data_IF_611789354773
#
_entry.id   IF_611789354773
#
_cell.length_a   1.000
_cell.length_b   1.000
_cell.length_c   1.000
_cell.angle_alpha   90.00
_cell.angle_beta   90.00
_cell.angle_gamma   90.00
#
_symmetry.space_group_name_H-M   'P 1'
#
loop_
_entity.id
_entity.type
_entity.pdbx_description
1 polymer ?
#
# COMPACT_ATOMS: atom_id res chain seq x y z
N UNK A 1 -3.43 -7.37 7.48
CA UNK A 1 -3.52 -6.13 7.62
C UNK A 1 -2.18 -6.01 8.61
N UNK A 2 -0.85 -5.52 7.95
CA UNK A 2 0.28 -4.97 8.53
C UNK A 2 0.42 -3.17 8.74
N UNK A 3 0.92 -3.74 10.15
CA UNK A 3 1.41 -1.95 10.31
C UNK A 3 2.93 -1.59 10.46
N UNK A 4 3.41 -0.79 9.90
CA UNK A 4 4.93 -0.41 9.92
C UNK A 4 5.13 0.98 10.31
N UNK A 5 5.93 1.27 11.37
CA UNK A 5 6.42 2.61 11.64
C UNK A 5 7.92 3.01 10.22
N UNK A 6 7.58 4.29 10.03
CA UNK A 6 8.61 4.91 9.44
C UNK A 6 8.54 6.54 9.90
N UNK A 7 9.68 6.94 10.13
CA UNK A 7 9.78 8.20 10.75
C UNK A 7 8.88 8.95 11.38
N UNK A 8 8.78 8.21 12.70
CA UNK A 8 7.68 8.36 13.56
C UNK A 8 6.17 8.10 12.97
N UNK A 9 5.81 8.22 12.02
CA UNK A 9 4.76 7.34 11.30
C UNK A 9 4.16 6.13 10.87
N UNK A 10 2.96 6.10 11.35
CA UNK A 10 2.49 4.62 11.10
C UNK A 10 1.84 4.67 9.75
N UNK A 11 2.03 3.90 8.81
CA UNK A 11 1.25 3.00 7.08
C UNK A 11 0.33 1.64 7.81
N UNK A 12 -0.72 2.17 7.61
CA UNK A 12 -1.42 0.85 7.70
C UNK A 12 -1.36 -0.07 6.35
N UNK A 13 -0.74 -0.96 6.22
CA UNK A 13 -1.16 -1.80 5.01
C UNK A 13 -2.47 -2.96 4.78
N UNK A 14 -3.05 -3.21 3.66
CA UNK A 14 -3.73 -3.95 3.60
C UNK A 14 -3.49 -4.53 1.93
N UNK A 15 -3.89 -6.22 1.75
CA UNK A 15 -4.05 -6.82 0.98
C UNK A 15 -4.69 -7.26 0.75
N UNK A 16 -5.75 -7.30 -0.34
CA UNK A 16 -6.91 -7.66 -0.17
C UNK A 16 -7.29 -9.22 -1.87
N UNK A 17 -7.69 -10.35 -1.64
CA UNK A 17 -7.15 -11.05 -2.46
C UNK A 17 -9.51 -11.43 -2.71
N UNK A 18 -9.50 -11.73 -3.83
CA UNK A 18 -10.11 -10.54 -5.31
C UNK A 18 -10.72 -9.52 -3.88
N UNK A 19 -10.30 -8.03 -4.30
CA UNK A 19 -10.10 -7.46 -5.58
C UNK A 19 -9.06 -7.00 -5.97
N UNK A 20 -8.62 -8.03 -5.65
CA UNK A 20 -6.35 -7.78 -5.85
C UNK A 20 -6.09 -6.36 -5.80
N UNK A 21 -5.77 -5.68 -4.71
CA UNK A 21 -5.58 -4.33 -4.37
C UNK A 21 -4.74 -4.36 -3.15
N UNK A 22 -3.46 -3.53 -3.18
CA UNK A 22 -3.24 -2.92 -2.19
C UNK A 22 -3.06 -1.86 -1.98
N UNK A 23 -3.58 -1.44 -0.39
CA UNK A 23 -3.71 -0.01 0.20
C UNK A 23 -3.37 0.11 1.35
N UNK A 24 -2.43 1.74 0.97
CA UNK A 24 -1.37 2.15 2.10
C UNK A 24 -2.01 3.44 2.82
N UNK A 25 -2.32 3.35 3.75
CA UNK A 25 -3.07 4.28 4.68
C UNK A 25 -1.89 5.23 5.49
N UNK A 26 -2.20 6.20 5.01
CA UNK A 26 -0.95 7.06 6.85
C UNK A 26 -1.66 8.74 6.76
N UNK A 27 -1.78 9.25 7.64
CA UNK A 27 -1.92 10.37 8.54
C UNK A 27 -0.66 11.69 8.64
N UNK A 28 -0.84 12.48 8.21
CA UNK A 28 0.39 13.15 8.32
C UNK A 28 0.11 15.23 8.08
N UNK A 29 0.02 15.78 8.64
CA UNK A 29 -0.28 17.22 9.29
C UNK A 29 -2.15 17.13 8.77
N UNK A 30 -2.41 16.83 9.63
CA UNK A 30 -4.05 16.58 9.62
C UNK A 30 -4.24 16.49 8.01
N UNK A 31 -3.31 15.68 7.41
CA UNK A 31 -3.87 15.05 5.76
C UNK A 31 -3.86 13.58 6.06
N UNK A 32 -5.01 13.21 5.65
CA UNK A 32 -5.19 11.73 5.26
C UNK A 32 -4.19 11.37 3.84
N UNK A 33 -3.63 10.53 3.89
CA UNK A 33 -2.67 9.51 2.34
C UNK A 33 -3.40 8.07 2.17
N UNK A 34 -4.17 8.05 1.19
CA UNK A 34 -4.32 6.56 0.44
C UNK A 34 -3.49 6.44 -0.49
N UNK A 35 -2.89 5.40 -0.16
CA UNK A 35 -1.87 4.48 -2.09
C UNK A 35 -2.62 3.43 -2.12
N UNK A 36 -3.43 3.55 -3.23
CA UNK A 36 -3.99 2.65 -3.52
C UNK A 36 -3.40 1.80 -5.09
N UNK A 37 -2.51 0.59 -4.85
CA UNK A 37 -2.74 -0.54 -5.95
C UNK A 37 -3.42 -0.91 -6.63
N UNK A 38 -4.43 -1.05 -7.39
CA UNK A 38 -5.27 -1.90 -8.14
C UNK A 38 -4.75 -2.65 -8.97
N UNK A 39 -4.63 -4.01 -9.52
CA UNK A 39 -4.46 -4.88 -10.88
C UNK A 39 -5.80 -5.58 -11.30
N UNK A 40 -5.73 -6.15 -12.32
CA UNK A 40 -6.51 -7.39 -13.18
C UNK A 40 -5.53 -8.52 -12.00
N UNK A 41 -6.56 -9.84 -11.66
CA UNK A 41 -5.75 -11.12 -11.28
C UNK A 41 -4.82 -11.78 -12.83
N UNK A 42 -4.82 -11.16 -13.55
CA UNK A 42 -3.40 -11.19 -14.28
C UNK A 42 -2.09 -10.92 -14.45
N UNK A 43 -2.63 -9.03 -14.08
CA UNK A 43 -1.04 -8.47 -13.19
C UNK A 43 -0.78 -8.66 -12.06
N UNK A 44 -1.80 -8.82 -11.29
CA UNK A 44 -1.26 -9.37 -10.04
C UNK A 44 -0.36 -10.75 -10.17
N UNK A 45 -0.81 -11.71 -10.52
CA UNK A 45 -0.20 -12.77 -10.57
C UNK A 45 1.38 -12.62 -11.35
N UNK A 46 1.28 -12.17 -12.29
CA UNK A 46 2.80 -11.47 -13.07
C UNK A 46 3.64 -10.65 -12.31
N UNK A 47 3.34 -9.48 -11.62
CA UNK A 47 3.65 -8.93 -11.39
C UNK A 47 3.84 -8.20 -9.64
N UNK A 48 3.55 -9.45 -9.09
CA UNK A 48 3.16 -8.72 -7.61
C UNK A 48 4.53 -8.39 -6.84
N UNK A 49 5.26 -9.29 -7.14
CA UNK A 49 6.71 -8.52 -6.28
C UNK A 49 7.01 -7.39 -6.90
N UNK A 50 6.64 -6.62 -7.73
CA UNK A 50 7.15 -5.12 -8.05
C UNK A 50 5.85 -4.34 -7.50
N UNK A 51 4.28 -4.74 -8.02
CA UNK A 51 3.41 -3.86 -7.13
C UNK A 51 3.44 -3.93 -5.40
N UNK A 52 4.09 -5.22 -5.32
CA UNK A 52 4.06 -4.82 -3.60
C UNK A 52 5.53 -3.92 -2.80
N UNK A 53 6.49 -4.28 -4.21
CA UNK A 53 8.01 -3.04 -4.25
C UNK A 53 6.83 -1.20 -3.62
N UNK A 54 5.94 -1.30 -4.53
CA UNK A 54 5.77 -0.02 -4.65
C UNK A 54 4.83 0.49 -3.85
N UNK A 55 3.76 -0.35 -3.14
CA UNK A 55 3.28 -0.45 -1.99
C UNK A 55 4.13 -0.12 -0.87
N UNK A 56 5.23 -0.68 -0.88
CA UNK A 56 6.03 -0.75 0.45
C UNK A 56 7.61 0.78 0.73
N UNK A 57 7.66 1.18 -0.64
CA UNK A 57 7.82 2.46 -1.22
C UNK A 57 7.76 3.76 -0.70
N UNK A 58 6.09 3.44 -0.69
CA UNK A 58 5.28 5.03 -0.47
C UNK A 58 5.70 5.70 1.04
N UNK A 59 5.95 6.97 0.58
CA UNK A 59 6.29 7.52 1.52
C UNK A 59 6.05 9.07 1.51
N UNK A 60 4.95 9.87 3.22
CA UNK A 60 4.46 11.04 2.94
C UNK A 60 6.09 11.98 3.84
N UNK A 61 6.19 12.72 2.84
CA UNK A 61 7.52 13.95 3.42
C UNK A 61 6.63 14.88 4.17
#
# INVERSE_FOLDING_TARGET
MEVSEHSGRNYYQYELEPPHALITATAAGNRLYLFNIIGSGLQWKRHYKDLKRIADSFRVV
#
